data_IF_528454788906
#
_entry.id   IF_528454788906
#
_cell.length_a   1.000
_cell.length_b   1.000
_cell.length_c   1.000
_cell.angle_alpha   90.00
_cell.angle_beta   90.00
_cell.angle_gamma   90.00
#
_symmetry.space_group_name_H-M   'P 1'
#
loop_
_entity.id
_entity.type
_entity.pdbx_description
1 polymer ?
#
# COMPACT_ATOMS: atom_id res chain seq x y z
N UNK A 1 -66.26 -16.53 21.13
CA UNK A 1 -65.15 -16.11 20.90
C UNK A 1 -64.33 -16.70 20.29
N UNK A 2 -64.09 -16.29 18.75
CA UNK A 2 -63.41 -16.86 17.59
C UNK A 2 -61.89 -15.96 17.35
N UNK A 3 -61.27 -15.61 18.22
CA UNK A 3 -59.81 -14.75 17.81
C UNK A 3 -58.92 -15.14 16.74
N UNK A 4 -59.23 -14.71 15.65
CA UNK A 4 -58.39 -14.72 14.72
C UNK A 4 -57.10 -13.84 15.01
N UNK A 5 -55.91 -14.84 15.22
CA UNK A 5 -54.32 -14.45 14.92
C UNK A 5 -53.80 -13.98 13.99
N UNK A 6 -53.44 -12.54 13.37
CA UNK A 6 -53.03 -12.08 12.73
C UNK A 6 -51.35 -11.85 12.61
N UNK A 7 -51.06 -12.99 11.59
CA UNK A 7 -49.32 -13.25 11.82
C UNK A 7 -48.90 -12.17 10.88
N UNK A 8 -48.32 -11.40 11.39
CA UNK A 8 -47.34 -10.24 10.60
C UNK A 8 -46.33 -10.77 10.35
N UNK A 9 -45.61 -11.15 9.04
CA UNK A 9 -44.16 -11.79 8.58
C UNK A 9 -43.48 -10.34 8.56
N UNK A 10 -42.69 -10.15 9.33
CA UNK A 10 -41.56 -9.17 9.18
C UNK A 10 -40.30 -9.58 7.96
N UNK A 11 -40.32 -9.18 7.04
CA UNK A 11 -38.74 -9.52 6.32
C UNK A 11 -37.85 -8.22 6.56
N UNK A 12 -36.67 -9.46 7.04
CA UNK A 12 -35.76 -8.86 7.24
C UNK A 12 -35.02 -8.51 5.86
N UNK A 13 -34.58 -7.49 5.62
CA UNK A 13 -33.72 -7.09 4.51
C UNK A 13 -32.62 -6.96 5.44
N UNK A 14 -31.47 -7.85 4.88
CA UNK A 14 -30.27 -8.26 4.92
C UNK A 14 -29.24 -7.33 4.05
N UNK A 15 -29.01 -6.20 4.85
CA UNK A 15 -27.85 -5.13 4.03
C UNK A 15 -26.62 -5.96 3.89
N UNK A 16 -26.68 -6.57 2.71
CA UNK A 16 -25.20 -7.11 2.41
C UNK A 16 -24.33 -6.19 2.96
N UNK A 17 -23.22 -6.04 3.56
CA UNK A 17 -22.13 -5.35 3.91
C UNK A 17 -21.38 -4.97 2.44
N UNK A 18 -20.89 -4.40 1.45
CA UNK A 18 -20.09 -4.67 -0.01
C UNK A 18 -18.38 -5.00 0.65
N UNK A 19 -18.41 -6.31 0.58
CA UNK A 19 -16.91 -6.68 0.81
C UNK A 19 -16.09 -6.25 -0.47
N UNK A 20 -15.10 -5.41 0.20
CA UNK A 20 -14.00 -4.75 -0.41
C UNK A 20 -13.15 -5.43 -1.42
N UNK A 21 -13.22 -5.53 -2.83
CA UNK A 21 -12.54 -5.95 -3.68
C UNK A 21 -11.47 -5.43 -4.53
N UNK A 22 -10.54 -5.65 -4.66
CA UNK A 22 -9.77 -4.98 -5.56
C UNK A 22 -8.88 -6.27 -6.69
N UNK A 23 -8.20 -5.85 -7.75
CA UNK A 23 -7.50 -6.71 -8.52
C UNK A 23 -6.42 -6.02 -8.26
N UNK A 24 -5.21 -6.78 -8.55
CA UNK A 24 -3.45 -6.59 -8.87
C UNK A 24 -3.54 -5.83 -10.21
N UNK A 25 -4.37 -5.60 -11.09
CA UNK A 25 -4.57 -4.48 -12.62
C UNK A 25 -5.18 -3.11 -12.33
N UNK A 26 -5.49 -3.13 -10.94
CA UNK A 26 -6.06 -1.81 -10.59
C UNK A 26 -5.28 -0.86 -10.29
N UNK A 27 -3.63 -1.59 -9.87
CA UNK A 27 -2.88 -0.93 -9.34
C UNK A 27 -1.56 -0.38 -10.55
N UNK A 28 -2.10 -0.82 -11.84
CA UNK A 28 -1.42 0.12 -12.63
C UNK A 28 -0.96 1.39 -12.92
N UNK A 29 -2.02 1.75 -12.49
CA UNK A 29 -1.46 3.54 -12.25
C UNK A 29 0.12 3.86 -11.52
N UNK A 30 0.62 3.04 -10.41
CA UNK A 30 1.75 3.25 -10.00
C UNK A 30 3.11 3.01 -10.49
N UNK A 31 2.70 2.25 -11.90
CA UNK A 31 4.26 1.49 -12.71
C UNK A 31 4.89 2.65 -13.41
N UNK A 32 6.12 2.66 -13.19
CA UNK A 32 7.15 3.98 -13.29
C UNK A 32 8.84 3.73 -12.87
N UNK A 33 9.21 4.45 -13.01
CA UNK A 33 10.50 5.01 -12.73
C UNK A 33 10.41 6.39 -12.11
N UNK A 34 10.46 6.51 -10.75
CA UNK A 34 9.94 7.69 -9.79
C UNK A 34 11.36 8.04 -9.23
N UNK A 35 11.55 9.19 -8.99
CA UNK A 35 12.50 10.04 -8.51
C UNK A 35 12.34 11.31 -7.64
N UNK A 36 13.09 11.59 -6.54
CA UNK A 36 13.14 12.60 -5.91
C UNK A 36 14.45 13.22 -5.31
N UNK A 37 14.54 14.53 -4.67
CA UNK A 37 15.24 14.79 -3.76
C UNK A 37 14.99 15.00 -2.43
N UNK A 38 15.47 13.97 -1.34
CA UNK A 38 15.34 14.37 -0.14
C UNK A 38 15.90 14.73 0.80
N UNK A 39 15.81 14.85 2.29
CA UNK A 39 16.91 15.43 3.11
C UNK A 39 17.79 13.85 3.77
N UNK A 40 16.92 12.47 3.41
CA UNK A 40 17.52 11.53 3.77
C UNK A 40 18.45 10.64 2.37
N UNK A 41 18.73 11.76 1.33
CA UNK A 41 19.39 11.79 0.16
C UNK A 41 18.25 11.43 -1.24
N UNK A 42 18.84 11.06 -2.01
CA UNK A 42 18.43 11.03 -3.45
C UNK A 42 17.94 9.91 -2.99
N UNK A 43 16.51 9.69 -3.44
CA UNK A 43 15.41 8.42 -3.62
C UNK A 43 15.18 7.93 -5.10
N UNK A 44 15.02 6.90 -5.34
CA UNK A 44 14.37 6.36 -6.45
C UNK A 44 13.95 5.13 -6.45
N UNK A 45 12.62 4.85 -7.08
CA UNK A 45 11.38 3.88 -6.69
C UNK A 45 11.25 3.53 -7.93
N UNK A 46 11.04 2.24 -8.16
CA UNK A 46 10.73 1.71 -9.66
C UNK A 46 9.48 0.65 -9.53
N UNK A 47 8.46 0.52 -10.01
CA UNK A 47 7.11 0.28 -9.94
C UNK A 47 7.16 -0.65 -11.58
N UNK A 48 7.12 -2.12 -11.26
CA UNK A 48 7.30 -2.76 -12.76
C UNK A 48 5.01 -2.63 -12.87
N UNK A 49 4.61 -3.07 -14.32
CA UNK A 49 3.22 -3.20 -14.13
C UNK A 49 2.61 -4.38 -13.98
N UNK A 50 1.60 -4.79 -13.30
CA UNK A 50 0.95 -5.98 -13.08
C UNK A 50 1.50 -7.10 -14.13
N UNK A 51 1.77 -8.05 -13.77
CA UNK A 51 2.06 -8.97 -14.20
C UNK A 51 1.44 -10.81 -13.74
N UNK A 52 1.03 -11.55 -14.01
CA UNK A 52 -0.18 -12.43 -13.47
C UNK A 52 -0.93 -11.65 -11.77
N UNK A 53 -0.34 -12.56 -10.76
CA UNK A 53 -1.53 -12.03 -9.87
C UNK A 53 0.05 -10.87 -9.22
N UNK A 54 0.82 -10.43 -9.61
CA UNK A 54 1.74 -9.12 -8.88
C UNK A 54 2.56 -8.43 -9.73
N UNK A 55 2.67 -7.14 -8.55
CA UNK A 55 3.38 -6.34 -8.87
C UNK A 55 4.96 -5.83 -8.26
N UNK A 56 6.16 -5.88 -8.84
CA UNK A 56 7.13 -6.23 -8.28
C UNK A 56 8.03 -4.51 -8.12
N UNK A 57 8.55 -3.89 -6.97
CA UNK A 57 8.87 -2.79 -6.58
C UNK A 57 10.57 -2.88 -6.25
N UNK A 58 11.30 -1.96 -6.60
CA UNK A 58 12.88 -1.83 -5.80
C UNK A 58 13.10 -0.44 -5.56
N UNK A 59 13.19 0.00 -4.58
CA UNK A 59 13.71 1.13 -4.06
C UNK A 59 14.90 1.46 -3.35
N UNK A 60 15.58 2.70 -3.71
CA UNK A 60 17.00 3.07 -3.15
C UNK A 60 16.89 4.49 -2.62
N UNK A 61 17.86 4.71 -1.67
CA UNK A 61 18.11 5.98 -1.19
C UNK A 61 19.45 5.96 -1.22
N UNK A 62 19.87 7.36 -1.47
CA UNK A 62 21.77 7.31 -2.01
C UNK A 62 21.85 8.96 -1.44
N UNK A 63 22.89 8.82 -0.27
CA UNK A 63 23.09 10.51 0.32
C UNK A 63 24.88 10.25 0.22
N UNK A 64 25.33 11.30 -0.39
CA UNK A 64 27.28 11.44 -0.88
C UNK A 64 27.63 11.13 -1.39
N UNK A 65 26.94 9.75 -2.40
CA UNK A 65 27.56 9.20 -3.66
C UNK A 65 27.51 8.08 -2.94
N UNK A 66 26.80 7.29 -1.72
CA UNK A 66 26.80 6.29 -0.62
C UNK A 66 25.47 5.68 -0.85
N UNK A 67 25.08 4.47 -0.72
CA UNK A 67 23.91 4.18 -0.82
C UNK A 67 23.51 3.89 0.94
N UNK A 68 22.33 4.03 1.07
CA UNK A 68 21.69 4.68 2.58
C UNK A 68 20.95 3.51 2.98
N UNK A 69 19.89 2.55 2.43
CA UNK A 69 19.03 1.70 1.96
C UNK A 69 18.85 1.44 0.73
N UNK A 70 17.92 0.47 0.79
CA UNK A 70 17.11 -0.62 -0.15
C UNK A 70 15.76 -0.98 -0.32
N UNK A 71 14.99 -0.98 -0.69
CA UNK A 71 13.30 -1.94 -0.43
C UNK A 71 13.59 -2.76 -1.76
N UNK A 72 13.26 -4.11 -1.49
CA UNK A 72 12.31 -4.84 -2.10
C UNK A 72 11.26 -4.84 -1.65
N UNK A 73 10.21 -4.70 -2.99
CA UNK A 73 8.93 -4.78 -2.17
C UNK A 73 7.94 -5.86 -3.79
N UNK A 74 7.11 -6.69 -3.33
CA UNK A 74 6.34 -7.72 -3.96
C UNK A 74 4.47 -7.09 -3.54
N UNK A 75 3.90 -6.55 -4.62
CA UNK A 75 2.36 -6.70 -4.32
C UNK A 75 1.76 -7.86 -5.02
N UNK A 76 1.28 -8.71 -3.91
CA UNK A 76 0.78 -10.00 -4.47
C UNK A 76 -1.10 -9.73 -4.45
N UNK A 77 -1.82 -10.50 -5.28
CA UNK A 77 -3.12 -10.51 -5.01
C UNK A 77 -3.09 -11.93 -4.25
N UNK A 78 -3.87 -11.83 -2.96
CA UNK A 78 -4.30 -12.65 -2.32
C UNK A 78 -5.52 -12.83 -2.21
N UNK A 79 -6.12 -13.93 -2.25
CA UNK A 79 -8.14 -13.89 -2.50
C UNK A 79 -8.43 -12.88 -3.28
N UNK A 80 -9.32 -11.71 -2.23
CA UNK A 80 -9.91 -10.26 -3.02
C UNK A 80 -9.51 -8.99 -3.01
N UNK A 81 -8.24 -9.50 -2.29
CA UNK A 81 -7.31 -8.05 -2.32
C UNK A 81 -6.16 -8.24 -2.35
N UNK A 82 -5.28 -6.74 -2.94
CA UNK A 82 -3.60 -6.93 -3.10
C UNK A 82 -3.07 -6.94 -1.94
N UNK A 83 -2.14 -7.05 -1.72
CA UNK A 83 -1.37 -7.44 0.03
C UNK A 83 0.23 -7.10 -0.65
N UNK A 84 0.91 -5.71 -0.07
CA UNK A 84 1.83 -5.24 -0.27
C UNK A 84 3.14 -6.24 0.80
N UNK A 85 3.89 -6.85 0.36
CA UNK A 85 4.80 -7.25 0.80
C UNK A 85 6.35 -6.59 0.89
N UNK A 86 6.57 -5.96 2.19
CA UNK A 86 8.00 -5.07 1.68
C UNK A 86 9.11 -5.72 3.22
N UNK A 87 10.04 -5.91 2.42
CA UNK A 87 11.57 -6.01 2.95
C UNK A 87 12.55 -4.48 2.85
N UNK A 88 13.12 -4.19 4.08
CA UNK A 88 14.50 -3.06 3.66
C UNK A 88 15.83 -4.14 3.70
N UNK A 89 17.13 -3.36 3.15
CA UNK A 89 18.57 -3.94 2.88
C UNK A 89 19.42 -2.49 2.95
N UNK A 90 19.89 -3.06 4.25
CA UNK A 90 21.37 -2.19 4.24
C UNK A 90 22.08 -2.55 2.98
N UNK A 91 23.05 -1.80 2.65
CA UNK A 91 24.08 -1.77 1.62
C UNK A 91 24.70 -3.16 1.78
N UNK A 92 24.68 -4.14 0.70
CA UNK A 92 25.25 -5.49 0.51
C UNK A 92 24.00 -6.23 0.34
N UNK A 93 22.84 -6.24 0.20
CA UNK A 93 21.51 -7.45 0.64
C UNK A 93 21.28 -7.39 1.69
N UNK A 94 22.09 -7.21 2.97
CA UNK A 94 21.36 -7.40 4.23
C UNK A 94 20.15 -6.79 4.65
N UNK A 95 19.11 -8.25 4.87
CA UNK A 95 17.82 -7.88 5.24
C UNK A 95 17.47 -6.89 6.69
N UNK A 96 16.71 -6.51 6.96
CA UNK A 96 16.89 -6.08 8.29
C UNK A 96 15.39 -7.09 8.94
N UNK A 97 14.43 -7.21 7.89
CA UNK A 97 12.89 -8.06 8.84
C UNK A 97 13.91 -9.80 8.42
N UNK A 98 13.26 -10.39 9.00
CA UNK A 98 13.43 -11.56 9.22
C UNK A 98 13.09 -12.86 8.20
N UNK A 99 14.07 -13.66 7.20
CA UNK A 99 13.91 -14.14 5.83
C UNK A 99 12.21 -14.35 5.90
N UNK A 100 11.68 -15.03 6.42
CA UNK A 100 10.13 -15.69 6.89
C UNK A 100 9.06 -14.44 6.90
N UNK A 101 9.68 -13.19 7.41
CA UNK A 101 8.57 -12.61 7.76
C UNK A 101 8.96 -10.53 7.13
N UNK A 102 8.21 -10.98 5.63
CA UNK A 102 8.43 -9.50 5.53
C UNK A 102 7.61 -8.62 6.38
N UNK A 103 7.62 -7.26 6.25
CA UNK A 103 6.09 -6.15 6.59
C UNK A 103 5.15 -6.95 5.52
N UNK A 104 4.22 -6.86 6.08
CA UNK A 104 2.72 -7.09 5.40
C UNK A 104 1.93 -5.46 5.63
N UNK A 105 1.14 -5.16 4.18
CA UNK A 105 0.24 -4.27 4.53
C UNK A 105 -0.72 -4.72 3.29
N UNK A 106 -1.83 -4.80 3.54
CA UNK A 106 -3.08 -5.26 2.92
C UNK A 106 -3.92 -3.99 2.46
N UNK A 107 -4.30 -3.89 1.44
CA UNK A 107 -4.46 -3.05 0.87
C UNK A 107 -6.18 -2.76 1.13
N UNK A 108 -6.47 -1.46 1.72
CA UNK A 108 -7.86 -1.01 2.64
C UNK A 108 -8.48 -0.28 1.78
N UNK A 109 -8.23 0.81 1.04
CA UNK A 109 -8.57 1.44 -0.29
C UNK A 109 -8.15 1.41 -1.44
N UNK A 110 -8.91 2.15 -2.31
CA UNK A 110 -8.36 2.09 -3.88
C UNK A 110 -9.52 2.94 -4.71
N UNK A 111 -9.28 4.02 -5.37
CA UNK A 111 -9.54 4.54 -6.51
C UNK A 111 -8.57 4.52 -7.22
N UNK A 112 -9.13 5.26 -8.32
CA UNK A 112 -8.38 5.50 -9.88
C UNK A 112 -7.30 5.58 -9.87
N UNK A 113 -7.15 6.34 -9.24
CA UNK A 113 -5.30 6.78 -9.05
C UNK A 113 -4.75 6.62 -7.35
N UNK A 114 -5.25 6.27 -6.35
CA UNK A 114 -4.88 6.24 -5.20
C UNK A 114 -5.30 4.85 -4.79
N UNK A 115 -4.01 3.93 -3.99
CA UNK A 115 -4.10 3.24 -3.07
C UNK A 115 -3.76 3.07 -1.89
N UNK A 116 -4.69 2.85 -1.05
CA UNK A 116 -4.07 3.09 0.60
C UNK A 116 -4.17 1.38 1.14
N UNK A 117 -2.37 1.12 1.38
CA UNK A 117 -2.05 0.13 2.27
C UNK A 117 -2.13 0.58 3.77
N UNK A 118 -2.32 -0.54 4.79
CA UNK A 118 -2.32 -0.77 5.99
C UNK A 118 -1.74 -1.81 6.66
N UNK A 119 -0.92 -1.77 7.71
CA UNK A 119 -0.47 -2.49 8.67
C UNK A 119 -1.52 -2.93 9.26
N UNK A 120 -1.64 -4.39 9.94
CA UNK A 120 -2.77 -5.27 10.59
C UNK A 120 -2.58 -4.74 12.03
N UNK A 121 -1.54 -3.99 12.66
CA UNK A 121 -2.19 -3.54 13.39
C UNK A 121 -2.32 -1.96 13.50
N UNK A 122 -2.76 -0.96 12.85
CA UNK A 122 -2.75 0.22 12.24
C UNK A 122 -1.97 1.76 12.66
N UNK A 123 -1.12 0.70 13.20
CA UNK A 123 0.53 1.70 13.30
C UNK A 123 1.04 2.28 11.93
N UNK A 124 1.01 1.64 10.63
CA UNK A 124 1.62 2.55 9.66
C UNK A 124 0.31 2.80 8.21
N UNK A 125 0.31 3.37 7.56
CA UNK A 125 -0.59 3.18 6.13
C UNK A 125 0.47 4.05 5.43
N UNK A 126 0.78 3.65 4.36
CA UNK A 126 1.38 3.80 2.88
C UNK A 126 0.52 3.99 1.66
N UNK A 127 -0.13 5.43 1.39
CA UNK A 127 -0.69 5.75 0.50
C UNK A 127 -0.02 6.33 -1.22
N UNK A 128 -0.05 5.91 -1.73
CA UNK A 128 -0.08 5.99 -3.33
C UNK A 128 -0.72 6.75 -4.02
N UNK A 129 -0.52 7.71 -4.75
CA UNK A 129 -1.05 8.54 -5.06
C UNK A 129 -0.53 9.02 -6.59
N UNK A 130 -1.13 8.69 -7.03
CA UNK A 130 -0.59 9.26 -8.59
C UNK A 130 -1.33 10.70 -8.91
N UNK A 131 -1.10 11.88 -9.31
CA UNK A 131 -1.23 13.30 -9.60
C UNK A 131 -0.99 13.43 -11.36
N UNK A 132 -1.13 14.32 -11.81
CA UNK A 132 -0.49 15.29 -12.84
C UNK A 132 0.31 15.04 -12.62
N UNK A 133 1.72 13.58 -13.46
CA UNK A 133 2.71 13.55 -14.16
C UNK A 133 3.16 12.96 -12.70
N UNK A 134 2.97 12.89 -11.58
CA UNK A 134 3.94 12.76 -10.20
C UNK A 134 3.05 11.81 -9.53
N UNK A 135 4.21 10.73 -8.80
CA UNK A 135 3.88 9.59 -7.67
C UNK A 135 3.57 10.51 -6.48
N UNK A 136 2.94 10.76 -5.72
CA UNK A 136 2.38 11.20 -3.91
C UNK A 136 2.80 10.11 -3.43
N UNK A 137 4.06 9.44 -2.53
CA UNK A 137 3.92 8.91 -1.35
C UNK A 137 3.63 8.93 -0.42
N UNK A 138 2.65 8.82 0.33
CA UNK A 138 2.44 9.40 2.32
C UNK A 138 2.55 8.26 2.80
N UNK A 139 3.55 8.51 3.91
CA UNK A 139 3.83 7.34 5.09
C UNK A 139 3.24 8.24 6.01
N UNK A 140 1.79 7.64 6.71
CA UNK A 140 1.42 7.73 7.77
C UNK A 140 1.50 6.93 8.72
N UNK A 141 2.51 7.27 10.38
CA UNK A 141 3.20 6.45 11.24
C UNK A 141 3.14 6.77 12.68
N UNK A 142 2.52 5.75 13.58
CA UNK A 142 2.04 6.07 14.85
C UNK A 142 3.14 6.79 15.53
N UNK A 143 3.18 7.72 15.96
CA UNK A 143 4.20 8.17 16.93
C UNK A 143 4.21 7.19 18.63
N UNK A 144 5.04 7.87 19.40
CA UNK A 144 4.98 7.53 21.05
C UNK A 144 3.83 8.07 21.64
N UNK A 145 3.27 8.73 21.17
CA UNK A 145 1.97 9.41 22.10
C UNK A 145 0.42 9.02 20.75
N UNK A 146 0.82 8.05 20.25
CA UNK A 146 -0.65 7.79 19.76
C UNK A 146 -0.94 8.32 18.93
N UNK A 147 -0.40 9.44 18.37
CA UNK A 147 -0.53 10.59 17.23
C UNK A 147 -0.03 9.64 15.49
N UNK A 148 -0.50 10.45 14.86
CA UNK A 148 -0.20 10.10 13.58
C UNK A 148 0.51 11.11 12.78
N UNK A 149 1.73 10.67 12.88
CA UNK A 149 3.10 11.56 11.89
C UNK A 149 2.78 10.93 10.18
N UNK A 150 2.84 11.81 9.98
CA UNK A 150 2.73 12.39 8.24
C UNK A 150 3.61 12.46 7.39
N UNK A 151 4.61 11.54 6.44
CA UNK A 151 5.82 12.41 5.41
C UNK A 151 4.76 12.24 4.11
N UNK A 152 5.52 13.47 3.31
CA UNK A 152 4.75 13.59 2.09
C UNK A 152 5.95 13.13 1.11
N UNK A 153 6.63 12.05 0.25
CA UNK A 153 7.12 11.80 -0.80
C UNK A 153 6.79 12.03 -2.40
N UNK A 154 7.31 13.49 -2.53
CA UNK A 154 6.51 13.81 -4.11
C UNK A 154 7.21 13.82 -5.27
N UNK A 155 7.43 11.95 -5.50
CA UNK A 155 8.42 11.94 -6.68
C UNK A 155 7.56 12.29 -7.98
N UNK A 156 8.92 12.40 -8.80
CA UNK A 156 8.47 12.97 -10.48
C UNK A 156 9.38 11.85 -10.83
N UNK A 157 8.42 11.44 -12.47
CA UNK A 157 8.57 10.07 -12.88
C UNK A 157 10.12 10.86 -13.77
N UNK A 158 11.10 9.76 -13.58
CA UNK A 158 12.14 9.74 -14.47
C UNK A 158 11.75 9.56 -15.69
N UNK A 159 12.54 10.26 -16.87
CA UNK A 159 12.12 10.32 -18.66
C UNK A 159 13.33 9.10 -18.99
#
# INVERSE_FOLDING_TARGET
MKTKLALLLLLSVTSYAQEFKASINDLAFMSGTWTMKHEWGDMEEFWGPPMGNSLISSYRCVKDGKVVFYEFVVIEQVENVPVMKLRHFNPGSIGWEDKNSPLEYPLVSLSKNKAVFEAKDKSLRLIYQLTTGNLEVILEEKNKNNGMEKMVFAYKRKK
#
